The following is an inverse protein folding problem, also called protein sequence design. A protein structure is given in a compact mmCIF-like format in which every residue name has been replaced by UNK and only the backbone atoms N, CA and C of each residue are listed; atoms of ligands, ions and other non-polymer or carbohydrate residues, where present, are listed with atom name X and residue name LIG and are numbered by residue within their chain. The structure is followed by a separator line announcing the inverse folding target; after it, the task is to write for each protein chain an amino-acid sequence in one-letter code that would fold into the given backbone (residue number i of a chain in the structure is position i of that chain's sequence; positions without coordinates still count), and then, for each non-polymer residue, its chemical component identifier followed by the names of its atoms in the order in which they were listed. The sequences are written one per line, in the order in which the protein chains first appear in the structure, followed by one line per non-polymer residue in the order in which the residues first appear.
data_IF_294481236534
#
_entry.id   IF_294481236534
#
_cell.length_a   1.000
_cell.length_b   1.000
_cell.length_c   1.000
_cell.angle_alpha   90.00
_cell.angle_beta   90.00
_cell.angle_gamma   90.00
#
_symmetry.space_group_name_H-M   'P 1'
#
loop_
_entity.id
_entity.type
_entity.pdbx_description
1 polymer ?
#
# COMPACT_ATOMS: atom_id res chain seq x y z
N UNK A 1 21.34 -26.06 11.88
CA UNK A 1 21.80 -25.43 12.58
C UNK A 1 20.63 -24.05 12.38
N UNK A 2 19.63 -23.63 12.98
CA UNK A 2 18.78 -22.52 12.53
C UNK A 2 19.48 -21.64 13.81
N UNK A 3 20.11 -20.35 13.28
CA UNK A 3 20.62 -19.36 14.28
C UNK A 3 18.81 -18.90 14.48
N UNK A 4 19.35 -18.71 16.71
CA UNK A 4 17.93 -18.22 16.82
C UNK A 4 17.80 -16.71 15.80
N UNK A 5 17.25 -16.12 15.35
CA UNK A 5 16.69 -15.45 14.41
C UNK A 5 15.52 -14.33 15.47
N UNK A 6 16.44 -13.41 15.99
CA UNK A 6 16.03 -12.43 16.80
C UNK A 6 14.21 -12.03 16.30
N UNK A 7 13.28 -12.28 17.08
CA UNK A 7 12.08 -12.19 16.61
C UNK A 7 11.70 -11.11 17.14
N UNK A 8 11.16 -10.03 16.53
CA UNK A 8 10.74 -8.47 17.02
C UNK A 8 8.83 -8.81 17.64
N UNK A 9 8.81 -9.10 18.95
CA UNK A 9 7.36 -8.88 19.31
C UNK A 9 6.45 -8.13 19.46
N UNK A 10 5.98 -7.64 19.15
CA UNK A 10 4.55 -6.78 19.10
C UNK A 10 3.72 -6.99 20.28
N UNK A 11 3.66 -6.12 20.88
CA UNK A 11 2.16 -6.37 22.05
C UNK A 11 0.98 -4.92 21.95
N UNK A 12 1.51 -3.66 21.03
CA UNK A 12 0.72 -3.05 20.72
C UNK A 12 -0.09 -3.13 18.91
N UNK A 13 -1.24 -2.89 18.85
CA UNK A 13 -1.95 -2.75 18.05
C UNK A 13 -3.41 -3.78 18.31
N UNK A 14 -3.99 -3.82 16.84
CA UNK A 14 -5.14 -4.36 17.08
C UNK A 14 -5.61 -5.02 15.37
N UNK A 15 -5.97 -6.49 15.86
CA UNK A 15 -6.35 -7.39 14.90
C UNK A 15 -8.20 -6.96 15.01
N UNK A 16 -8.78 -6.31 13.01
CA UNK A 16 -9.88 -5.98 13.48
C UNK A 16 -10.64 -7.46 12.62
N UNK A 17 -11.16 -8.05 13.12
CA UNK A 17 -11.35 -9.62 12.52
C UNK A 17 -12.96 -9.26 11.44
N UNK A 18 -12.37 -8.84 9.95
CA UNK A 18 -13.58 -8.73 8.87
C UNK A 18 -13.54 -9.77 8.41
N UNK A 19 -15.06 -10.48 8.33
CA UNK A 19 -15.45 -11.22 7.45
C UNK A 19 -14.80 -10.80 5.92
N UNK A 20 -14.58 -12.26 5.46
CA UNK A 20 -14.65 -12.37 3.56
C UNK A 20 -13.18 -12.24 3.56
N UNK A 21 -12.13 -13.15 4.11
CA UNK A 21 -11.36 -13.50 4.15
C UNK A 21 -10.56 -14.80 2.78
N UNK A 22 -9.82 -13.87 1.89
CA UNK A 22 -9.64 -15.03 0.35
C UNK A 22 -9.30 -16.37 1.25
N UNK A 23 -9.61 -17.11 0.47
CA UNK A 23 -9.13 -18.55 0.21
C UNK A 23 -7.96 -18.70 -0.70
N UNK A 24 -6.97 -19.67 -0.37
CA UNK A 24 -5.62 -19.88 -0.82
C UNK A 24 -5.77 -20.79 -2.02
N UNK A 25 -6.91 -19.83 -2.85
CA UNK A 25 -7.18 -20.03 -4.38
C UNK A 25 -7.05 -19.28 -5.35
N UNK A 26 -6.06 -19.78 -6.40
CA UNK A 26 -6.72 -18.73 -7.39
C UNK A 26 -7.82 -19.28 -8.57
N UNK A 27 -8.13 -17.90 -8.92
CA UNK A 27 -9.37 -18.03 -9.42
C UNK A 27 -9.25 -17.24 -11.02
N UNK A 28 -10.09 -17.47 -12.23
CA UNK A 28 -9.54 -16.64 -13.26
C UNK A 28 -10.33 -15.37 -13.11
N UNK A 29 -10.01 -14.54 -14.34
CA UNK A 29 -10.68 -13.55 -13.87
C UNK A 29 -11.11 -13.10 -15.31
N UNK A 30 -12.09 -12.73 -15.53
CA UNK A 30 -12.28 -11.44 -16.77
C UNK A 30 -11.38 -10.71 -17.09
N UNK A 31 -10.62 -10.60 -18.69
CA UNK A 31 -9.69 -9.79 -19.45
C UNK A 31 -10.57 -8.31 -18.88
N UNK A 32 -9.30 -7.64 -18.44
CA UNK A 32 -9.51 -6.05 -18.33
C UNK A 32 -9.97 -5.00 -19.61
N UNK A 33 -11.13 -4.82 -19.88
CA UNK A 33 -11.34 -3.95 -21.22
C UNK A 33 -10.51 -3.01 -21.42
N UNK A 34 -10.34 -2.28 -19.81
CA UNK A 34 -9.16 -1.52 -19.90
C UNK A 34 -8.91 -1.08 -18.56
N UNK A 35 -7.43 -0.55 -18.97
CA UNK A 35 -6.34 -0.22 -18.01
C UNK A 35 -6.15 1.87 -17.52
N UNK A 36 -5.89 1.86 -16.44
CA UNK A 36 -5.51 3.23 -16.36
C UNK A 36 -4.31 3.59 -15.74
N UNK A 37 -3.07 4.42 -15.81
CA UNK A 37 -2.62 4.88 -15.09
C UNK A 37 -2.62 6.32 -14.46
N UNK A 38 -2.89 5.97 -13.21
CA UNK A 38 -3.86 7.40 -11.99
C UNK A 38 -2.73 7.96 -11.73
N UNK A 39 -2.55 9.27 -11.58
CA UNK A 39 -1.35 9.92 -10.97
C UNK A 39 -1.23 9.96 -9.56
N UNK A 40 -2.80 10.47 -9.44
CA UNK A 40 -2.71 10.02 -7.78
C UNK A 40 -2.76 9.41 -6.92
N UNK A 41 -2.03 8.10 -7.34
CA UNK A 41 -1.87 7.10 -6.51
C UNK A 41 -0.31 6.94 -6.35
N UNK A 42 0.69 8.36 -7.00
CA UNK A 42 2.01 8.24 -6.80
C UNK A 42 1.80 9.74 -6.05
N UNK A 43 2.01 10.09 -5.04
CA UNK A 43 1.86 11.32 -3.83
C UNK A 43 3.35 11.69 -3.66
N UNK A 44 3.00 12.52 -4.45
CA UNK A 44 3.96 14.09 -4.71
C UNK A 44 3.97 13.95 -5.78
N UNK A 45 3.80 13.39 -6.41
CA UNK A 45 4.03 13.31 -8.23
C UNK A 45 3.73 14.33 -9.08
N UNK A 46 4.16 15.54 -9.64
CA UNK A 46 3.58 16.60 -10.50
C UNK A 46 4.17 15.83 -12.10
N UNK A 47 3.05 15.72 -12.73
CA UNK A 47 3.27 14.52 -13.71
C UNK A 47 3.13 15.39 -15.16
N UNK A 48 3.87 15.09 -15.90
CA UNK A 48 3.59 15.52 -17.97
C UNK A 48 3.23 14.42 -18.37
N UNK A 49 2.35 14.09 -18.74
CA UNK A 49 1.78 13.15 -19.81
C UNK A 49 3.06 13.37 -21.08
N UNK A 50 3.60 12.35 -22.12
CA UNK A 50 3.85 12.37 -22.84
C UNK A 50 3.16 11.64 -24.31
N UNK A 51 1.93 11.05 -24.03
CA UNK A 51 1.00 10.14 -24.66
C UNK A 51 -0.48 11.31 -25.00
N UNK A 52 -0.99 10.89 -26.43
CA UNK A 52 -2.18 11.53 -26.41
C UNK A 52 -2.90 10.39 -27.16
N UNK A 53 -4.40 10.50 -26.95
CA UNK A 53 -5.38 9.41 -27.27
C UNK A 53 -4.98 9.20 -28.91
N UNK A 54 -4.94 7.69 -28.77
CA UNK A 54 -4.89 7.27 -30.10
C UNK A 54 -3.90 6.70 -30.89
N UNK A 55 -2.35 7.16 -29.45
CA UNK A 55 -1.19 6.33 -29.49
C UNK A 55 -1.24 5.47 -29.33
N UNK A 56 -0.33 4.55 -29.78
CA UNK A 56 -0.01 2.80 -30.02
C UNK A 56 1.41 2.80 -28.94
N UNK A 57 1.14 1.75 -27.71
CA UNK A 57 2.01 1.82 -26.45
C UNK A 57 2.06 0.39 -25.72
N UNK A 58 3.36 -0.22 -25.78
CA UNK A 58 3.63 -1.72 -25.30
C UNK A 58 3.89 -1.81 -23.66
N UNK A 59 3.71 -3.12 -23.05
CA UNK A 59 4.13 -3.19 -21.86
C UNK A 59 5.52 -2.32 -21.55
N UNK A 60 5.82 -1.14 -20.22
CA UNK A 60 6.96 -0.55 -20.75
C UNK A 60 7.22 0.52 -21.44
N UNK A 61 6.07 1.44 -22.17
CA UNK A 61 6.41 2.34 -22.97
C UNK A 61 6.26 3.85 -22.02
N UNK A 62 6.79 4.45 -21.63
CA UNK A 62 6.47 5.76 -20.89
C UNK A 62 5.28 6.93 -21.05
N UNK A 63 4.61 7.04 -20.51
CA UNK A 63 3.17 7.58 -20.62
C UNK A 63 2.92 8.92 -20.08
N UNK A 64 4.13 8.80 -19.20
CA UNK A 64 4.71 10.44 -18.27
C UNK A 64 5.61 10.34 -17.46
N UNK A 65 5.99 11.22 -17.07
CA UNK A 65 7.20 11.53 -15.68
C UNK A 65 6.81 12.72 -14.70
N UNK A 66 7.55 12.67 -13.76
CA UNK A 66 7.53 13.78 -13.01
C UNK A 66 8.39 14.85 -13.17
N UNK A 67 8.09 15.80 -13.28
CA UNK A 67 8.25 17.24 -13.76
C UNK A 67 9.41 17.77 -12.59
N UNK A 68 9.81 17.39 -11.95
CA UNK A 68 10.64 17.59 -10.51
C UNK A 68 12.09 16.59 -11.08
N UNK A 69 11.77 15.59 -11.72
CA UNK A 69 12.81 14.21 -11.67
C UNK A 69 12.42 13.78 -13.09
N UNK A 70 12.88 14.05 -14.26
CA UNK A 70 11.98 13.95 -15.21
C UNK A 70 12.78 12.31 -15.80
N UNK A 71 13.42 12.39 -15.09
CA UNK A 71 14.37 10.86 -15.44
C UNK A 71 13.53 9.61 -14.62
N UNK A 72 12.29 10.32 -14.28
CA UNK A 72 11.51 9.34 -13.38
C UNK A 72 9.85 8.72 -14.24
N UNK A 73 10.18 7.90 -14.56
CA UNK A 73 9.19 7.43 -15.62
C UNK A 73 8.20 6.82 -14.97
N UNK A 74 6.41 7.00 -15.65
CA UNK A 74 5.48 5.70 -15.48
C UNK A 74 5.17 5.68 -16.56
N UNK A 75 4.81 4.16 -16.64
CA UNK A 75 5.23 3.39 -17.76
C UNK A 75 3.65 2.59 -18.14
N UNK A 76 3.39 2.39 -19.13
CA UNK A 76 1.97 1.58 -19.65
C UNK A 76 2.23 0.27 -19.29
N UNK A 77 1.40 -0.43 -18.12
CA UNK A 77 0.82 -1.49 -17.87
C UNK A 77 0.88 -2.74 -19.10
N UNK A 78 0.27 -2.32 -19.99
CA UNK A 78 -0.15 -3.15 -20.66
C UNK A 78 0.34 -2.97 -22.80
N UNK A 79 0.14 -3.55 -23.44
CA UNK A 79 0.16 -2.96 -24.67
C UNK A 79 -1.18 -2.62 -25.61
N UNK A 80 -1.30 -1.53 -26.32
CA UNK A 80 -2.76 -0.98 -26.78
C UNK A 80 -2.87 0.25 -27.12
N UNK A 81 -3.42 0.69 -26.91
CA UNK A 81 -3.78 2.10 -27.65
C UNK A 81 -4.37 2.88 -26.64
N UNK A 82 -4.26 4.02 -26.42
CA UNK A 82 -4.32 5.25 -25.29
C UNK A 82 -5.58 5.92 -25.93
N UNK A 83 -6.89 5.18 -24.76
CA UNK A 83 -7.90 5.85 -24.96
C UNK A 83 -7.85 7.13 -24.51
N UNK A 84 -7.98 7.86 -23.47
CA UNK A 84 -8.62 8.79 -23.21
C UNK A 84 -6.91 9.36 -22.27
N UNK A 85 -6.89 11.15 -22.02
CA UNK A 85 -6.14 11.62 -20.97
C UNK A 85 -7.16 12.16 -20.33
N UNK A 86 -7.46 11.67 -19.18
CA UNK A 86 -8.98 12.70 -18.45
C UNK A 86 -8.16 13.75 -17.68
N UNK A 87 -9.01 14.63 -17.42
CA UNK A 87 -8.21 16.06 -17.36
C UNK A 87 -9.43 16.84 -16.14
N UNK A 88 -9.17 16.68 -14.75
CA UNK A 88 -10.13 17.64 -14.25
C UNK A 88 -9.90 18.56 -14.23
N UNK A 89 -10.16 19.82 -13.25
CA UNK A 89 -9.96 21.01 -12.81
C UNK A 89 -8.55 21.39 -13.32
N UNK A 90 -8.36 23.01 -13.46
CA UNK A 90 -7.12 23.33 -13.55
C UNK A 90 -6.23 22.62 -14.25
N UNK A 91 -7.17 21.81 -15.45
CA UNK A 91 -6.00 20.53 -16.09
C UNK A 91 -5.45 19.34 -15.54
N UNK A 92 -5.23 19.22 -14.35
CA UNK A 92 -4.86 18.10 -13.52
C UNK A 92 -5.02 16.87 -14.25
N UNK A 93 -3.99 15.86 -14.43
CA UNK A 93 -4.74 14.97 -15.22
C UNK A 93 -4.96 14.24 -14.12
N UNK A 94 -5.99 13.18 -14.50
CA UNK A 94 -6.53 12.26 -13.45
C UNK A 94 -6.49 10.97 -13.79
N UNK A 95 -6.03 10.73 -14.79
CA UNK A 95 -6.31 9.06 -15.54
C UNK A 95 -5.88 9.07 -16.69
N UNK A 96 -4.94 7.98 -17.23
CA UNK A 96 -4.35 7.66 -18.55
C UNK A 96 -5.24 6.43 -18.72
N UNK A 97 -6.25 6.32 -19.35
CA UNK A 97 -6.36 5.70 -20.27
C UNK A 97 -6.31 4.35 -21.39
N UNK A 98 -5.86 3.12 -21.24
CA UNK A 98 -4.97 2.04 -22.25
C UNK A 98 -6.11 1.13 -22.43
N UNK A 99 -6.54 0.92 -24.03
CA UNK A 99 -7.36 0.04 -23.99
C UNK A 99 -6.72 -1.26 -24.70
N UNK A 100 -6.49 -2.28 -24.00
CA UNK A 100 -5.72 -3.28 -24.11
C UNK A 100 -5.53 -4.04 -25.69
N UNK A 101 -4.51 -4.16 -26.65
CA UNK A 101 -4.55 -4.78 -27.55
C UNK A 101 -4.91 -6.37 -27.41
N UNK A 102 -4.71 -7.32 -26.92
CA UNK A 102 -4.47 -8.78 -26.56
C UNK A 102 -3.37 -9.22 -27.08
N UNK A 103 -2.09 -8.22 -27.43
CA UNK A 103 -1.04 -8.77 -28.27
C UNK A 103 0.05 -8.84 -27.13
N UNK A 104 0.00 -8.59 -25.94
CA UNK A 104 0.74 -8.37 -24.62
C UNK A 104 2.41 -8.10 -25.20
N UNK A 105 2.43 -7.07 -26.25
CA UNK A 105 3.69 -6.71 -26.32
C UNK A 105 5.17 -6.12 -25.65
N UNK A 106 5.68 -5.65 -25.18
CA UNK A 106 6.75 -5.23 -24.45
C UNK A 106 8.05 -4.46 -25.12
N UNK A 107 8.40 -3.62 -24.59
CA UNK A 107 9.87 -2.90 -24.63
C UNK A 107 10.42 -3.78 -24.25
N UNK A 108 11.78 -3.89 -25.06
CA UNK A 108 12.97 -4.99 -24.39
C UNK A 108 13.77 -4.25 -23.80
N UNK A 109 14.15 -4.72 -22.76
CA UNK A 109 15.03 -3.77 -21.94
C UNK A 109 16.41 -4.33 -21.73
N UNK A 110 16.43 -6.02 -22.23
CA UNK A 110 17.54 -7.22 -21.96
C UNK A 110 17.38 -7.68 -21.31
N UNK A 111 18.22 -8.85 -20.57
CA UNK A 111 18.09 -9.42 -19.38
C UNK A 111 19.57 -9.69 -18.98
N UNK A 112 19.40 -9.06 -17.60
CA UNK A 112 20.37 -9.04 -16.93
C UNK A 112 20.41 -9.24 -15.45
N UNK A 113 22.00 -9.68 -14.84
CA UNK A 113 22.42 -10.00 -14.00
C UNK A 113 22.49 -9.06 -13.11
N UNK A 114 22.00 -8.69 -12.00
CA UNK A 114 22.31 -7.61 -10.74
C UNK A 114 23.69 -7.77 -10.21
N UNK A 115 24.19 -8.84 -10.31
CA UNK A 115 25.79 -8.88 -9.78
C UNK A 115 26.80 -8.72 -10.29
N UNK A 116 26.75 -8.59 -11.86
CA UNK A 116 27.74 -7.96 -12.90
C UNK A 116 27.00 -6.11 -13.41
N UNK A 117 26.48 -5.84 -12.91
CA UNK A 117 26.29 -4.24 -13.10
C UNK A 117 26.61 -4.06 -11.85
N UNK A 118 26.43 -2.47 -12.25
CA UNK A 118 26.96 -1.77 -11.25
C UNK A 118 26.00 -0.50 -11.04
N UNK A 119 25.95 0.30 -9.79
CA UNK A 119 24.96 0.77 -9.13
C UNK A 119 24.23 1.70 -10.21
N UNK A 120 24.78 2.11 -10.97
CA UNK A 120 24.43 3.25 -11.97
C UNK A 120 23.56 3.02 -13.18
N UNK A 121 23.91 1.61 -13.36
CA UNK A 121 23.15 0.71 -14.02
C UNK A 121 22.27 0.36 -13.76
N UNK A 122 22.26 -0.25 -13.01
CA UNK A 122 20.81 -0.66 -12.18
C UNK A 122 19.81 0.84 -12.16
N UNK A 123 20.31 1.80 -11.30
CA UNK A 123 19.28 2.91 -11.11
C UNK A 123 19.25 3.44 -12.47
N UNK A 124 19.47 3.28 -14.17
CA UNK A 124 19.10 3.80 -15.06
C UNK A 124 18.27 2.63 -15.45
N UNK A 125 18.33 1.50 -15.24
CA UNK A 125 17.61 1.12 -15.64
C UNK A 125 16.15 0.75 -15.39
N UNK A 126 16.14 0.65 -13.94
CA UNK A 126 14.88 1.04 -12.83
C UNK A 126 14.26 2.33 -13.59
N UNK A 127 14.89 3.55 -13.38
CA UNK A 127 14.56 4.65 -14.23
C UNK A 127 13.66 4.70 -15.44
N UNK A 128 14.08 4.27 -16.56
CA UNK A 128 13.79 3.58 -18.08
C UNK A 128 12.53 2.90 -17.72
N UNK A 129 12.29 1.71 -17.11
CA UNK A 129 11.35 0.80 -17.34
C UNK A 129 10.59 1.44 -16.08
N UNK A 130 10.58 2.28 -15.36
CA UNK A 130 9.42 2.87 -14.75
C UNK A 130 8.70 2.33 -13.29
N UNK A 131 10.25 1.32 -13.26
CA UNK A 131 9.87 0.36 -11.53
C UNK A 131 10.05 1.63 -10.29
N UNK A 132 10.97 2.37 -10.77
CA UNK A 132 11.50 3.48 -9.64
C UNK A 132 10.47 4.48 -8.83
N UNK A 133 8.74 4.25 -9.38
CA UNK A 133 7.74 4.45 -9.18
C UNK A 133 7.08 3.64 -7.80
N UNK A 134 8.07 2.83 -7.73
CA UNK A 134 7.36 1.87 -6.69
C UNK A 134 8.64 1.81 -5.33
N UNK A 135 9.63 2.89 -5.66
CA UNK A 135 10.63 3.02 -4.09
C UNK A 135 10.30 3.69 -4.13
N UNK A 136 9.87 4.02 -2.75
CA UNK A 136 9.56 5.23 -2.11
C UNK A 136 10.41 5.65 -1.30
N UNK A 137 10.77 6.93 -0.52
CA UNK A 137 11.50 7.30 0.73
C UNK A 137 11.05 7.70 2.07
N UNK A 138 11.53 7.50 3.11
CA UNK A 138 11.48 8.26 4.36
C UNK A 138 12.63 8.49 4.77
N UNK A 139 12.50 10.42 5.16
CA UNK A 139 11.24 10.53 5.77
C UNK A 139 10.18 10.85 4.47
N UNK A 140 8.67 11.84 4.47
CA UNK A 140 8.20 12.23 3.50
C UNK A 140 7.10 11.12 3.03
N UNK A 141 7.47 9.77 2.50
CA UNK A 141 7.08 9.11 2.21
C UNK A 141 6.25 9.00 1.00
N UNK A 142 7.11 9.49 -0.04
CA UNK A 142 6.81 9.93 -1.25
C UNK A 142 7.81 9.21 -2.57
N UNK A 143 7.71 9.26 -3.64
CA UNK A 143 8.66 8.20 -4.86
C UNK A 143 10.08 8.99 -4.19
N UNK A 144 11.02 7.62 -3.87
CA UNK A 144 12.35 8.38 -3.84
C UNK A 144 13.04 9.47 -5.14
N UNK A 145 14.50 10.34 -4.12
CA UNK A 145 14.83 11.05 -5.04
C UNK A 145 16.00 10.40 -5.56
N UNK A 146 15.94 9.97 -6.98
CA UNK A 146 17.19 9.54 -7.69
C UNK A 146 18.15 9.99 -7.18
N UNK A 147 18.62 11.50 -6.77
CA UNK A 147 19.73 11.79 -6.67
C UNK A 147 20.24 11.68 -4.87
N UNK A 148 19.57 10.90 -4.31
CA UNK A 148 19.86 10.79 -2.91
C UNK A 148 19.93 9.11 -2.92
N UNK A 149 21.41 8.90 -2.11
CA UNK A 149 21.57 7.62 -1.63
C UNK A 149 21.24 7.30 -0.70
N UNK A 150 19.91 6.13 -0.52
CA UNK A 150 19.70 5.90 0.99
C UNK A 150 20.75 4.85 1.73
N UNK A 151 20.32 5.08 2.97
CA UNK A 151 21.31 5.10 4.16
C UNK A 151 21.03 3.13 3.91
N UNK A 152 19.57 2.67 4.45
CA UNK A 152 19.10 1.52 4.00
C UNK A 152 17.81 1.33 2.94
N UNK A 153 17.85 0.08 2.76
CA UNK A 153 16.19 -0.37 1.95
C UNK A 153 15.28 -1.04 2.72
N UNK A 154 14.34 -0.80 3.22
CA UNK A 154 13.45 -1.94 3.40
C UNK A 154 12.66 -2.61 2.92
N UNK A 155 12.34 -3.71 3.01
CA UNK A 155 11.54 -4.42 1.79
C UNK A 155 10.44 -5.36 3.18
N UNK A 156 9.06 -4.71 2.91
CA UNK A 156 8.03 -5.53 3.97
C UNK A 156 7.71 -6.74 3.00
N UNK A 157 7.85 -7.89 3.86
CA UNK A 157 7.39 -9.38 2.64
C UNK A 157 6.64 -9.87 3.90
N UNK A 158 5.47 -9.27 4.43
CA UNK A 158 4.13 -9.41 4.70
C UNK A 158 3.22 -8.39 5.36
N UNK A 159 2.01 -8.61 5.27
CA UNK A 159 0.96 -7.28 5.27
C UNK A 159 0.05 -8.20 6.49
N UNK A 160 0.00 -7.30 7.55
CA UNK A 160 -1.02 -7.51 8.67
C UNK A 160 -2.46 -7.05 9.22
N UNK A 161 -2.79 -6.10 7.55
CA UNK A 161 -4.10 -5.35 7.40
C UNK A 161 -5.08 -6.44 7.85
N UNK A 162 -6.36 -6.22 7.84
CA UNK A 162 -7.48 -6.87 7.83
C UNK A 162 -7.75 -7.14 6.19
N UNK A 163 -8.11 -8.05 6.17
CA UNK A 163 -8.26 -9.24 4.97
C UNK A 163 -7.15 -9.46 3.87
N UNK A 164 -5.78 -8.73 4.85
CA UNK A 164 -4.44 -8.50 3.67
C UNK A 164 -3.90 -10.04 2.84
N UNK A 165 -3.59 -9.56 1.80
CA UNK A 165 -3.19 -10.95 0.95
C UNK A 165 -2.10 -11.89 1.78
N UNK A 166 -1.78 -12.72 1.78
CA UNK A 166 -0.93 -14.29 2.00
C UNK A 166 -0.03 -13.68 1.13
N UNK A 167 0.93 -13.81 1.68
CA UNK A 167 2.52 -13.10 0.86
C UNK A 167 3.28 -14.66 0.53
N UNK A 168 3.01 -15.67 1.83
CA UNK A 168 3.26 -17.17 1.55
C UNK A 168 3.06 -17.51 0.54
N UNK A 169 1.31 -16.95 -0.01
CA UNK A 169 0.57 -17.39 -1.17
C UNK A 169 0.92 -16.89 -2.08
N UNK A 170 0.85 -15.75 -1.64
CA UNK A 170 0.67 -15.17 -3.53
C UNK A 170 2.52 -15.03 -4.10
N UNK A 171 3.54 -14.82 -3.10
CA UNK A 171 5.22 -15.04 -3.34
C UNK A 171 5.39 -16.58 -3.78
N UNK A 172 4.85 -17.28 -3.58
CA UNK A 172 5.23 -18.87 -4.28
C UNK A 172 6.14 -19.16 -5.25
N UNK A 173 5.03 -18.61 -6.31
CA UNK A 173 5.74 -18.89 -7.67
C UNK A 173 6.81 -17.68 -8.10
N UNK A 174 7.20 -16.91 -7.17
CA UNK A 174 7.83 -15.35 -7.55
C UNK A 174 9.20 -15.10 -6.69
N UNK A 175 9.38 -16.58 -6.19
CA UNK A 175 10.48 -16.34 -5.06
C UNK A 175 11.87 -16.47 -5.69
N UNK A 176 12.15 -16.61 -7.22
CA UNK A 176 13.01 -16.35 -8.11
C UNK A 176 13.25 -14.68 -8.44
N UNK A 177 12.65 -14.31 -8.70
CA UNK A 177 12.12 -12.78 -8.95
C UNK A 177 12.29 -11.46 -7.55
N UNK A 178 11.86 -12.77 -6.80
CA UNK A 178 12.02 -11.60 -5.24
C UNK A 178 13.22 -11.81 -5.12
N UNK A 179 14.03 -12.82 -4.97
CA UNK A 179 15.55 -13.06 -4.97
C UNK A 179 16.69 -12.30 -5.84
N UNK A 180 16.07 -11.71 -7.11
CA UNK A 180 16.88 -11.29 -8.05
C UNK A 180 16.94 -9.73 -7.84
N UNK A 181 14.95 -8.59 -7.27
CA UNK A 181 15.04 -8.06 -6.74
C UNK A 181 16.12 -7.21 -5.95
N UNK A 182 15.95 -8.72 -5.10
CA UNK A 182 16.30 -7.96 -3.52
C UNK A 182 18.17 -7.53 -3.62
N UNK A 183 18.69 -8.53 -4.86
CA UNK A 183 20.13 -8.94 -5.12
C UNK A 183 20.39 -7.16 -6.03
N UNK A 184 19.08 -6.76 -6.84
CA UNK A 184 19.73 -5.32 -7.71
C UNK A 184 19.27 -4.64 -6.61
N UNK A 185 18.64 -3.98 -5.29
CA UNK A 185 18.39 -3.38 -4.17
C UNK A 185 19.52 -3.03 -3.26
N UNK A 186 20.13 -4.22 -3.46
CA UNK A 186 21.91 -4.28 -2.24
C UNK A 186 22.71 -3.44 -3.02
N UNK A 187 22.57 -3.72 -4.38
CA UNK A 187 23.61 -2.41 -5.17
C UNK A 187 23.28 -0.95 -5.25
N UNK A 188 22.25 -0.66 -4.81
CA UNK A 188 22.02 0.91 -4.73
C UNK A 188 21.96 1.26 -3.07
N UNK A 189 22.44 0.47 -2.13
CA UNK A 189 22.88 1.16 -0.88
C UNK A 189 24.03 0.83 -0.37
N UNK A 190 24.84 1.66 0.28
CA UNK A 190 26.37 1.36 0.91
C UNK A 190 25.50 0.63 2.49
N UNK A 191 24.42 0.87 2.76
CA UNK A 191 24.15 -0.07 4.33
C UNK A 191 23.44 -1.24 3.90
N UNK A 192 22.54 -1.93 4.39
CA UNK A 192 21.87 -2.77 4.11
C UNK A 192 20.11 -3.04 3.65
N UNK A 193 19.88 -4.21 2.98
CA UNK A 193 18.76 -4.42 2.58
C UNK A 193 17.84 -5.05 3.77
N UNK A 194 17.22 -4.57 4.53
CA UNK A 194 16.09 -5.67 5.60
C UNK A 194 14.64 -6.15 5.18
N UNK A 195 14.52 -7.48 5.26
CA UNK A 195 13.14 -7.62 5.00
C UNK A 195 12.86 -8.28 6.37
N UNK A 196 11.49 -7.44 6.41
CA UNK A 196 10.40 -7.72 7.28
C UNK A 196 9.64 -8.82 7.18
N UNK A 197 10.01 -9.62 8.00
CA UNK A 197 8.84 -11.38 7.46
C UNK A 197 8.11 -11.66 8.78
N UNK A 198 7.02 -12.34 8.68
CA UNK A 198 6.27 -12.63 9.46
C UNK A 198 6.82 -13.87 9.77
N UNK A 199 6.87 -14.10 11.37
CA UNK A 199 7.11 -15.16 12.15
C UNK A 199 5.77 -16.09 12.05
N UNK A 200 4.38 -15.66 12.02
CA UNK A 200 3.48 -16.46 11.89
C UNK A 200 3.51 -17.53 10.36
N UNK A 201 3.90 -16.88 9.44
CA UNK A 201 3.63 -17.31 8.11
C UNK A 201 5.13 -17.12 7.22
N UNK A 202 6.33 -17.45 7.67
CA UNK A 202 7.63 -17.11 6.98
C UNK A 202 7.84 -17.48 5.66
N UNK A 203 8.47 -16.71 4.79
CA UNK A 203 8.90 -17.18 3.66
C UNK A 203 10.96 -17.14 3.57
N UNK A 204 11.03 -18.04 2.92
CA UNK A 204 12.48 -18.03 2.75
C UNK A 204 13.27 -17.55 2.02
N UNK A 205 13.87 -15.91 2.13
CA UNK A 205 13.97 -15.45 1.39
C UNK A 205 16.12 -15.67 1.95
N UNK A 206 16.93 -15.47 0.64
CA UNK A 206 18.42 -15.81 1.28
C UNK A 206 18.92 -14.58 0.85
N UNK A 207 18.57 -13.57 0.29
CA UNK A 207 19.39 -12.58 -0.26
C UNK A 207 18.97 -11.65 0.77
N UNK A 208 19.74 -10.48 0.96
CA UNK A 208 19.30 -9.30 2.23
C UNK A 208 19.41 -9.91 3.89
N UNK A 209 18.66 -8.89 4.79
CA UNK A 209 18.80 -9.30 6.10
C UNK A 209 17.31 -9.41 6.73
N UNK A 210 17.04 -10.80 6.86
CA UNK A 210 15.41 -11.13 7.72
C UNK A 210 15.68 -10.90 8.65
N UNK A 211 14.69 -10.10 9.25
CA UNK A 211 14.19 -9.89 10.42
C UNK A 211 12.61 -10.21 10.58
N UNK A 212 12.41 -11.35 11.70
CA UNK A 212 11.01 -11.65 11.82
C UNK A 212 10.02 -11.03 12.44
N UNK A 213 8.73 -10.48 12.36
CA UNK A 213 8.14 -9.70 13.55
C UNK A 213 7.02 -10.47 13.85
N UNK A 214 6.48 -10.68 15.45
CA UNK A 214 5.32 -11.39 15.89
C UNK A 214 4.43 -10.20 16.07
N UNK A 215 3.57 -10.14 15.75
CA UNK A 215 2.11 -9.19 16.45
C UNK A 215 1.25 -9.14 15.76
N UNK A 216 0.41 -8.11 16.17
CA UNK A 216 -0.90 -7.75 15.89
C UNK A 216 -1.01 -6.43 14.42
N UNK A 217 -1.86 -6.45 13.81
CA UNK A 217 -1.53 -5.22 13.09
C UNK A 217 -1.10 -4.08 14.01
N UNK A 218 0.33 -2.82 13.57
CA UNK A 218 0.05 -2.73 12.24
C UNK A 218 1.99 -4.04 12.28
N UNK A 219 2.04 -4.72 12.59
CA UNK A 219 3.07 -5.44 13.07
C UNK A 219 3.73 -5.25 11.23
N UNK A 220 2.98 -5.49 10.07
CA UNK A 220 3.11 -5.64 8.68
C UNK A 220 3.49 -4.37 8.24
N UNK A 221 3.63 -3.25 8.71
CA UNK A 221 3.75 -1.21 8.54
C UNK A 221 5.27 -1.14 8.02
N UNK A 222 5.95 -1.08 7.42
CA UNK A 222 7.20 -0.23 7.04
C UNK A 222 7.90 0.40 8.25
N UNK A 223 7.05 1.29 8.57
CA UNK A 223 7.14 2.29 9.34
C UNK A 223 7.52 1.40 10.66
N UNK A 224 6.65 0.68 10.96
CA UNK A 224 6.73 -0.14 12.49
C UNK A 224 8.19 -0.83 12.37
N UNK A 225 8.86 -1.45 11.02
CA UNK A 225 9.45 -2.28 10.99
C UNK A 225 11.11 -1.49 11.15
N UNK A 226 10.81 -0.48 10.38
CA UNK A 226 12.16 0.93 10.32
C UNK A 226 12.64 0.72 11.77
N UNK A 227 11.08 1.71 12.62
CA UNK A 227 11.45 1.72 14.04
C UNK A 227 12.29 0.61 14.96
N UNK A 228 11.75 -0.16 14.60
CA UNK A 228 12.41 -1.48 15.65
C UNK A 228 13.74 -1.92 14.44
N UNK A 229 13.97 -1.72 13.50
CA UNK A 229 15.52 -2.31 12.85
C UNK A 229 16.58 -1.22 13.12
N UNK A 230 16.37 -0.17 12.56
CA UNK A 230 17.19 1.05 12.33
C UNK A 230 15.98 2.44 12.26
N UNK A 231 15.68 3.01 13.39
CA UNK A 231 15.04 4.35 13.52
C UNK A 231 15.53 5.40 12.97
N UNK A 232 14.74 6.41 11.94
CA UNK A 232 15.45 7.31 11.23
C UNK A 232 16.01 8.64 12.01
N UNK A 233 16.81 9.09 11.89
CA UNK A 233 17.47 10.40 12.28
C UNK A 233 17.24 11.31 11.68
N UNK A 234 17.01 12.48 11.66
CA UNK A 234 17.18 13.77 11.06
C UNK A 234 18.03 13.77 10.00
N UNK A 235 17.68 14.17 8.55
CA UNK A 235 19.10 14.12 7.68
C UNK A 235 19.08 12.74 7.32
N UNK A 236 19.01 11.73 7.93
CA UNK A 236 18.79 10.25 6.94
C UNK A 236 17.62 10.09 6.15
N UNK A 237 18.18 9.39 4.98
CA UNK A 237 16.83 9.23 4.39
C UNK A 237 17.18 7.22 3.57
N UNK A 238 16.33 7.01 4.13
CA UNK A 238 15.70 5.30 3.63
C UNK A 238 14.73 4.94 2.48
N UNK A 239 15.10 4.18 2.13
CA UNK A 239 14.02 3.15 1.11
C UNK A 239 13.02 2.49 1.39
N UNK A 240 12.28 2.44 0.94
CA UNK A 240 10.86 1.45 1.09
C UNK A 240 10.11 0.82 0.29
N UNK A 241 9.75 -0.79 0.01
CA UNK A 241 9.24 -1.57 -0.95
C UNK A 241 8.52 -2.40 -0.33
N UNK A 242 7.34 -2.98 -1.04
CA UNK A 242 6.89 -4.01 -0.57
C UNK A 242 7.45 -5.18 -1.36
N UNK A 243 7.63 -6.44 -0.83
CA UNK A 243 7.87 -7.40 -1.54
C UNK A 243 7.32 -7.72 -3.28
N UNK A 244 6.04 -7.77 -2.94
CA UNK A 244 5.43 -7.39 -4.07
C UNK A 244 5.97 -6.67 -5.62
N UNK A 245 5.96 -5.53 -4.98
CA UNK A 245 6.96 -4.24 -6.00
C UNK A 245 7.97 -4.86 -6.62
N UNK A 246 8.78 -5.10 -5.31
CA UNK A 246 10.35 -6.24 -5.92
C UNK A 246 10.56 -7.34 -6.56
N UNK A 247 9.25 -7.78 -6.50
CA UNK A 247 9.05 -9.09 -7.93
C UNK A 247 8.98 -8.44 -9.50
N UNK A 248 8.70 -7.28 -9.54
CA UNK A 248 8.30 -6.68 -10.80
C UNK A 248 10.34 -6.06 -11.24
N UNK A 249 10.82 -5.37 -10.01
CA UNK A 249 12.00 -5.44 -10.65
C UNK A 249 12.71 -6.60 -10.91
N UNK A 250 12.65 -7.76 -10.03
CA UNK A 250 13.09 -8.85 -10.38
C UNK A 250 12.78 -9.74 -11.88
N UNK A 251 11.38 -9.69 -12.35
CA UNK A 251 11.16 -9.98 -13.72
C UNK A 251 11.93 -9.02 -14.63
N UNK A 252 11.61 -7.67 -14.72
CA UNK A 252 12.45 -6.94 -15.30
C UNK A 252 13.67 -7.37 -16.29
N UNK A 253 14.95 -7.63 -14.64
CA UNK A 253 15.95 -8.40 -14.96
C UNK A 253 15.87 -9.62 -15.11
N UNK A 254 15.29 -10.99 -14.78
CA UNK A 254 14.88 -11.73 -15.36
C UNK A 254 14.88 -12.13 -17.03
N UNK A 255 13.74 -10.91 -17.27
CA UNK A 255 12.82 -11.08 -18.28
C UNK A 255 13.47 -10.50 -19.89
N UNK A 256 13.82 -9.30 -19.10
CA UNK A 256 13.68 -8.21 -19.93
C UNK A 256 12.65 -7.37 -20.62
N UNK A 257 11.54 -7.30 -19.63
CA UNK A 257 10.53 -7.47 -20.08
C UNK A 257 9.40 -6.04 -18.55
N UNK A 258 8.79 -4.97 -18.96
CA UNK A 258 7.91 -4.90 -18.06
C UNK A 258 6.45 -5.26 -17.65
N UNK A 259 6.63 -6.36 -16.22
CA UNK A 259 5.37 -7.27 -16.31
C UNK A 259 4.43 -6.63 -14.72
N UNK A 260 4.06 -5.92 -14.54
CA UNK A 260 3.00 -5.40 -13.37
C UNK A 260 2.07 -6.52 -13.18
N UNK A 261 1.71 -7.76 -13.43
CA UNK A 261 1.07 -8.92 -12.95
C UNK A 261 1.08 -9.15 -11.62
N UNK A 262 0.14 -9.20 -11.11
CA UNK A 262 0.41 -9.81 -9.42
C UNK A 262 -1.30 -10.48 -9.36
N UNK A 263 -0.90 -11.54 -8.02
CA UNK A 263 -1.78 -11.89 -7.53
C UNK A 263 -2.77 -10.58 -6.65
N UNK A 264 -4.29 -10.59 -6.81
CA UNK A 264 -5.37 -9.57 -6.33
C UNK A 264 -5.62 -10.56 -5.31
N UNK A 265 -6.25 -10.43 -4.11
CA UNK A 265 -6.70 -10.66 -3.18
C UNK A 265 -8.30 -10.22 -2.76
N UNK A 266 -9.21 -10.92 -3.44
CA UNK A 266 -10.77 -10.17 -3.77
C UNK A 266 -11.57 -10.74 -2.41
N UNK A 267 -11.75 -9.53 -1.66
CA UNK A 267 -12.31 -9.78 -0.02
C UNK A 267 -13.62 -8.70 0.31
N UNK A 268 -14.04 -9.27 1.31
CA UNK A 268 -14.79 -8.22 1.86
C UNK A 268 -16.33 -9.07 2.51
N UNK A 269 -17.20 -8.69 3.47
CA UNK A 269 -18.68 -9.16 3.61
C UNK A 269 -19.16 -9.24 2.37
N UNK A 270 -18.98 -8.38 1.01
CA UNK A 270 -19.93 -8.66 0.38
C UNK A 270 -19.27 -9.37 -1.03
N UNK A 271 -18.54 -10.25 -1.14
CA UNK A 271 -18.01 -11.12 -2.24
C UNK A 271 -18.38 -12.63 -1.93
N UNK A 272 -19.03 -13.14 -2.57
CA UNK A 272 -19.54 -14.48 -2.46
C UNK A 272 -18.08 -15.10 -2.35
N UNK A 273 -17.68 -15.34 -2.96
CA UNK A 273 -16.40 -16.33 -2.56
C UNK A 273 -14.94 -15.15 -2.87
N UNK A 274 -14.76 -15.01 -1.56
CA UNK A 274 -13.07 -14.59 -1.67
C UNK A 274 -12.02 -15.20 -1.63
N UNK A 275 -11.44 -14.89 -2.81
CA UNK A 275 -9.93 -15.93 -3.80
C UNK A 275 -9.24 -15.02 -3.62
N UNK A 276 -8.30 -15.56 -4.76
CA UNK A 276 -7.30 -14.29 -5.16
C UNK A 276 -7.46 -14.64 -7.25
N UNK A 277 -7.41 -13.19 -7.58
CA UNK A 277 -7.17 -12.94 -8.90
C UNK A 277 -6.39 -13.06 -9.34
N UNK A 278 -5.53 -13.29 -10.70
CA UNK A 278 -4.54 -12.95 -11.35
C UNK A 278 -4.96 -11.75 -11.71
N UNK A 279 -4.22 -10.37 -11.74
CA UNK A 279 -4.24 -9.56 -12.81
C UNK A 279 -3.24 -8.40 -12.75
N UNK A 280 -3.44 -7.05 -13.28
CA UNK A 280 -2.74 -6.16 -13.38
C UNK A 280 -2.46 -4.78 -12.77
N UNK A 281 -1.27 -4.04 -12.40
CA UNK A 281 -1.46 -2.91 -11.91
C UNK A 281 -2.49 -1.97 -13.15
N UNK A 282 -3.50 -1.16 -12.54
CA UNK A 282 -4.47 -0.45 -13.29
C UNK A 282 -5.37 -1.01 -13.75
N UNK A 283 -5.79 -2.45 -14.06
CA UNK A 283 -6.77 -2.72 -14.67
C UNK A 283 -8.25 -2.54 -13.82
N UNK A 284 -9.12 -2.46 -14.91
CA UNK A 284 -10.54 -2.19 -14.36
C UNK A 284 -10.86 -3.01 -13.28
N UNK A 285 -11.52 -2.56 -11.90
CA UNK A 285 -12.10 -3.51 -10.77
C UNK A 285 -13.39 -3.86 -11.34
N UNK A 286 -14.39 -3.17 -12.05
CA UNK A 286 -15.35 -4.25 -12.52
C UNK A 286 -15.35 -5.68 -13.46
N UNK A 287 -13.98 -5.41 -14.48
CA UNK A 287 -13.58 -6.94 -14.56
C UNK A 287 -13.10 -7.80 -13.39
N UNK A 288 -12.29 -7.59 -12.84
CA UNK A 288 -11.91 -7.96 -11.73
C UNK A 288 -12.98 -8.37 -10.39
N UNK A 289 -13.93 -8.23 -10.62
CA UNK A 289 -15.10 -8.38 -9.69
C UNK A 289 -16.43 -9.04 -9.92
N UNK A 290 -16.13 -8.90 -11.41
CA UNK A 290 -17.42 -9.03 -12.41
C UNK A 290 -17.77 -10.62 -12.01
N UNK A 291 -19.17 -10.58 -11.48
CA UNK A 291 -19.59 -12.41 -11.38
C UNK A 291 -19.32 -12.71 -9.56
N UNK A 292 -18.82 -11.74 -9.12
CA UNK A 292 -18.20 -11.70 -7.58
C UNK A 292 -18.58 -11.22 -6.05
N UNK A 293 -19.32 -10.21 -6.71
CA UNK A 293 -19.85 -8.93 -5.81
C UNK A 293 -22.03 -9.60 -5.43
N UNK A 294 -21.77 -9.76 -4.32
CA UNK A 294 -22.96 -10.44 -4.31
C UNK A 294 -24.27 -9.47 -4.38
N UNK A 295 -25.16 -9.32 -5.01
CA UNK A 295 -26.45 -8.68 -5.05
C UNK A 295 -26.90 -8.26 -3.75
N UNK A 296 -26.94 -6.65 -3.68
CA UNK A 296 -27.73 -6.12 -2.38
C UNK A 296 -28.92 -5.08 -3.19
N UNK A 297 -29.53 -4.81 -1.88
CA UNK A 297 -30.62 -4.11 -1.92
C UNK A 297 -30.53 -2.28 -1.52
N UNK A 298 -28.81 -2.37 -0.91
CA UNK A 298 -28.33 -0.91 -0.22
C UNK A 298 -27.04 -1.15 -0.97
N UNK A 299 -26.20 0.07 -0.69
CA UNK A 299 -25.26 0.52 -1.24
C UNK A 299 -23.87 -0.26 -1.01
N UNK A 300 -23.06 -0.73 -1.73
CA UNK A 300 -21.68 -0.75 -1.38
C UNK A 300 -20.27 -0.23 -1.49
N UNK A 301 -19.48 -0.15 -0.72
CA UNK A 301 -18.21 0.13 -0.77
C UNK A 301 -17.24 -0.19 -1.66
N UNK A 302 -16.15 -0.29 -2.92
CA UNK A 302 -15.43 -0.47 -3.39
C UNK A 302 -14.36 -0.03 -2.96
N UNK A 303 -13.07 -0.75 -2.65
CA UNK A 303 -11.76 0.04 -1.79
C UNK A 303 -10.76 -0.73 -2.92
N UNK A 304 -9.89 -0.25 -3.74
CA UNK A 304 -8.74 -0.31 -3.98
C UNK A 304 -7.82 -0.55 -2.49
N UNK A 305 -7.43 -1.77 -2.11
CA UNK A 305 -6.56 -1.94 -0.88
C UNK A 305 -7.37 -2.43 0.18
N UNK A 306 -6.94 -2.55 1.20
CA UNK A 306 -7.36 -2.86 2.68
C UNK A 306 -8.41 -1.60 3.35
N UNK A 307 -9.36 -1.90 4.70
CA UNK A 307 -9.84 -1.25 4.68
C UNK A 307 -9.97 0.01 5.45
N UNK A 308 -8.73 -0.05 6.34
CA UNK A 308 -7.69 1.11 6.71
C UNK A 308 -6.50 2.20 5.75
N UNK A 309 -6.21 1.45 4.77
CA UNK A 309 -5.10 2.82 3.90
C UNK A 309 -5.84 2.41 2.58
N UNK A 310 -6.66 1.88 1.95
CA UNK A 310 -7.11 2.06 0.70
C UNK A 310 -7.86 2.84 0.14
N UNK A 311 -8.18 3.11 -0.92
CA UNK A 311 -8.71 4.06 -1.52
C UNK A 311 -10.01 3.61 -2.02
N UNK A 312 -11.03 4.63 -1.97
CA UNK A 312 -12.42 4.53 -2.20
C UNK A 312 -12.63 4.74 -3.60
N UNK A 313 -13.28 3.94 -4.43
CA UNK A 313 -13.34 3.38 -6.38
C UNK A 313 -14.52 3.60 -6.38
N UNK A 314 -14.84 4.19 -7.44
CA UNK A 314 -16.61 3.44 -8.40
C UNK A 314 -16.44 2.15 -8.55
N UNK A 315 -17.48 1.77 -8.64
CA UNK A 315 -16.94 0.86 -8.92
C UNK A 315 -16.76 0.08 -10.75
N UNK A 316 -16.37 1.28 -11.41
CA UNK A 316 -15.76 1.78 -12.65
C UNK A 316 -14.21 1.98 -12.54
N UNK A 317 -14.08 2.05 -11.51
CA UNK A 317 -12.70 2.56 -11.31
C UNK A 317 -11.34 1.50 -11.64
N UNK A 318 -10.28 1.86 -11.25
CA UNK A 318 -9.01 0.62 -11.60
C UNK A 318 -8.69 0.69 -10.35
N UNK A 319 -7.61 -0.42 -10.37
CA UNK A 319 -6.92 -0.94 -9.05
C UNK A 319 -5.69 -0.07 -9.34
N UNK A 320 -5.50 0.67 -8.02
CA UNK A 320 -4.52 1.11 -7.77
C UNK A 320 -2.85 0.37 -7.44
N UNK A 321 -2.09 1.59 -7.91
CA UNK A 321 -0.69 0.95 -8.82
C UNK A 321 0.08 0.17 -7.02
N UNK A 322 -0.05 0.23 -6.47
CA UNK A 322 0.66 -0.06 -4.87
C UNK A 322 -0.52 -1.43 -3.94
N UNK A 323 -1.62 -1.64 -4.63
CA UNK A 323 -2.78 -2.64 -3.95
C UNK A 323 -2.64 -3.73 -4.47
N UNK A 324 -2.40 -4.67 -3.87
CA UNK A 324 -2.62 -6.26 -4.14
C UNK A 324 -4.13 -6.79 -3.38
N UNK A 325 -4.70 -5.95 -2.84
CA UNK A 325 -6.38 -6.15 -2.44
C UNK A 325 -7.17 -5.25 -3.24
N UNK A 326 -8.54 -5.39 -3.27
CA UNK A 326 -9.55 -5.34 -2.89
C UNK A 326 -10.72 -5.60 -2.19
N UNK A 327 -11.39 -4.64 -1.95
CA UNK A 327 -12.11 -5.12 -0.34
C UNK A 327 -13.68 -4.30 -0.74
N UNK A 328 -14.37 -5.16 -0.27
CA UNK A 328 -15.94 -5.17 -0.81
C UNK A 328 -16.94 -5.11 0.35
N UNK A 329 -17.50 -3.91 0.87
CA UNK A 329 -18.15 -3.83 2.31
C UNK A 329 -19.70 -3.09 1.97
N UNK A 330 -20.43 -3.30 3.07
CA UNK A 330 -21.54 -2.04 3.10
C UNK A 330 -20.82 -0.80 3.51
N UNK A 331 -21.95 0.05 2.19
CA UNK A 331 -21.26 1.34 2.62
C UNK A 331 -22.06 2.37 3.81
N UNK A 332 -23.29 1.47 4.44
CA UNK A 332 -24.12 1.66 5.51
C UNK A 332 -24.63 2.95 5.84
N UNK A 333 -25.11 3.86 4.61
CA UNK A 333 -25.70 4.96 4.41
C UNK A 333 -27.02 5.17 4.21
N UNK A 334 -27.65 4.06 4.36
CA UNK A 334 -28.90 3.56 4.19
C UNK A 334 -29.47 2.79 5.55
N UNK A 335 -28.69 2.43 6.23
CA UNK A 335 -29.03 2.41 7.77
C UNK A 335 -30.00 2.80 8.89
N UNK A 336 -31.36 2.78 9.03
CA UNK A 336 -31.95 3.59 9.84
C UNK A 336 -32.05 2.27 11.32
N UNK A 337 -31.21 2.26 11.84
CA UNK A 337 -31.06 1.46 12.87
C UNK A 337 -32.13 2.76 14.04
N UNK A 338 -33.35 2.37 14.57
CA UNK A 338 -34.11 3.04 15.90
C UNK A 338 -33.43 2.63 17.00
N UNK A 339 -32.51 3.74 18.32
CA UNK A 339 -31.89 3.85 19.21
C UNK A 339 -30.93 2.25 18.99
N UNK A 340 -29.94 2.19 17.75
CA UNK A 340 -28.92 0.95 18.17
C UNK A 340 -27.47 1.29 18.85
N UNK A 341 -27.67 1.74 19.00
CA UNK A 341 -26.41 2.69 20.44
C UNK A 341 -26.79 2.26 21.47
N UNK A 342 -28.05 1.75 22.10
CA UNK A 342 -29.02 1.11 23.22
C UNK A 342 -29.07 -0.18 23.26
N UNK A 343 -28.54 -0.93 22.10
CA UNK A 343 -28.68 -2.37 21.92
C UNK A 343 -27.56 -3.20 22.42
N UNK A 344 -27.92 -4.24 22.75
CA UNK A 344 -26.49 -5.39 23.40
C UNK A 344 -25.43 -5.40 22.32
N UNK A 345 -26.24 -5.30 21.00
CA UNK A 345 -24.91 -5.04 19.89
C UNK A 345 -24.00 -6.13 19.44
N UNK A 346 -25.27 -7.95 19.92
CA UNK A 346 -24.30 -9.09 19.55
C UNK A 346 -23.51 -9.28 18.54
N UNK A 347 -23.80 -8.08 17.41
CA UNK A 347 -23.38 -8.83 16.12
C UNK A 347 -22.27 -7.03 15.91
N UNK A 348 -22.29 -6.38 16.68
CA UNK A 348 -21.41 -5.20 15.96
C UNK A 348 -20.06 -5.32 16.72
N UNK A 349 -18.88 -4.99 15.98
CA UNK A 349 -17.87 -4.59 16.33
C UNK A 349 -17.64 -3.32 17.54
N UNK A 350 -16.78 -3.55 18.35
CA UNK A 350 -16.12 -2.56 19.48
C UNK A 350 -15.19 -2.68 19.81
N UNK A 351 -14.27 -1.78 20.05
CA UNK A 351 -13.15 -1.59 20.27
C UNK A 351 -13.04 -1.40 21.52
N UNK A 352 -13.68 -0.31 22.14
CA UNK A 352 -14.32 -0.22 23.57
C UNK A 352 -15.46 -1.31 24.32
N UNK A 353 -15.30 -2.41 24.07
CA UNK A 353 -16.30 -3.16 24.48
C UNK A 353 -18.04 -2.85 25.11
N UNK A 354 -18.20 -1.61 24.35
CA UNK A 354 -19.66 -1.25 24.56
C UNK A 354 -20.49 -1.73 24.46
N UNK A 355 -20.12 -2.92 23.27
CA UNK A 355 -21.06 -3.42 23.11
C UNK A 355 -20.57 -5.59 23.08
N UNK A 356 -21.95 -6.13 23.88
CA UNK A 356 -21.67 -7.61 24.40
C UNK A 356 -21.12 -8.40 23.62
N UNK A 357 -20.41 -8.12 22.04
CA UNK A 357 -19.65 -8.80 21.34
C UNK A 357 -18.60 -9.42 21.76
N UNK A 358 -17.89 -8.73 22.08
CA UNK A 358 -16.69 -9.33 22.91
C UNK A 358 -16.47 -10.64 23.88
N UNK A 359 -18.34 -10.87 24.04
CA UNK A 359 -18.29 -12.50 24.59
C UNK A 359 -18.04 -13.44 23.93
N UNK A 360 -18.11 -13.51 22.65
CA UNK A 360 -18.19 -14.48 21.88
C UNK A 360 -16.61 -14.58 21.21
N UNK A 361 -15.71 -14.30 22.00
CA UNK A 361 -14.39 -13.91 21.93
C UNK A 361 -13.80 -13.76 20.74
N UNK A 362 -12.44 -13.72 20.59
CA UNK A 362 -11.55 -13.26 19.53
C UNK A 362 -11.67 -13.80 18.06
N UNK A 363 -12.33 -14.63 17.55
CA UNK A 363 -12.54 -15.37 16.59
C UNK A 363 -13.38 -15.36 16.14
N UNK A 364 -14.60 -14.31 16.37
CA UNK A 364 -15.64 -13.95 15.54
C UNK A 364 -15.16 -12.96 14.33
N UNK A 365 -16.14 -13.25 13.48
CA UNK A 365 -15.85 -12.48 12.23
C UNK A 365 -16.77 -11.47 12.23
N UNK A 366 -16.33 -9.83 12.24
CA UNK A 366 -17.28 -8.78 12.14
C UNK A 366 -18.05 -8.49 10.56
N UNK A 367 -19.08 -8.34 10.16
CA UNK A 367 -19.67 -7.12 8.87
C UNK A 367 -19.82 -5.43 9.65
N UNK A 368 -18.76 -5.13 8.94
CA UNK A 368 -18.42 -3.63 9.45
C UNK A 368 -18.75 -2.92 8.44
N UNK A 369 -19.41 -1.44 8.39
CA UNK A 369 -19.76 -0.85 7.12
C UNK A 369 -18.68 0.27 7.41
N UNK A 370 -18.91 1.54 6.82
CA UNK A 370 -17.52 2.43 6.31
C UNK A 370 -18.37 3.93 7.96
N UNK A 371 -19.86 3.57 8.27
CA UNK A 371 -20.32 4.80 8.95
C UNK A 371 -19.14 5.28 9.88
N UNK A 372 -19.08 6.68 10.16
CA UNK A 372 -18.59 6.89 11.36
C UNK A 372 -18.97 6.97 12.24
N UNK A 373 -18.69 5.92 13.51
CA UNK A 373 -19.57 5.59 14.61
C UNK A 373 -19.21 7.11 15.48
N UNK A 374 -19.82 7.74 15.53
CA UNK A 374 -19.80 9.50 16.73
C UNK A 374 -19.89 10.28 15.67
N UNK A 375 -19.38 11.62 16.62
CA UNK A 375 -19.45 13.13 16.18
C UNK A 375 -18.05 13.24 15.73
N UNK A 376 -17.21 14.11 14.96
CA UNK A 376 -16.20 15.08 14.88
C UNK A 376 -15.91 16.17 16.23
N UNK A 377 -15.31 15.61 16.73
CA UNK A 377 -14.73 16.91 18.08
C UNK A 377 -13.45 17.56 18.21
N UNK A 378 -12.81 17.90 18.96
CA UNK A 378 -11.62 18.56 19.21
C UNK A 378 -11.05 17.52 19.78
N UNK A 379 -9.64 17.24 19.65
CA UNK A 379 -8.30 16.22 19.74
C UNK A 379 -8.76 16.03 21.61
N UNK A 380 -8.71 14.88 22.27
CA UNK A 380 -8.63 14.84 23.82
C UNK A 380 -7.68 13.87 24.24
N UNK A 381 -6.73 14.00 25.00
CA UNK A 381 -5.50 12.94 25.37
C UNK A 381 -6.49 12.21 26.34
N UNK A 382 -6.63 11.16 24.93
CA UNK A 382 -7.09 9.85 25.86
C UNK A 382 -6.55 8.62 25.77
N UNK A 383 -4.97 8.32 25.72
CA UNK A 383 -4.11 7.58 25.40
C UNK A 383 -4.96 6.52 24.53
N UNK A 384 -5.40 6.33 23.51
CA UNK A 384 -6.13 5.04 23.17
C UNK A 384 -4.59 5.04 21.80
N UNK A 385 -4.32 5.79 21.31
CA UNK A 385 -3.62 5.46 20.11
C UNK A 385 -2.34 5.01 20.92
N UNK A 386 -1.65 5.30 22.00
CA UNK A 386 -0.64 4.40 22.53
C UNK A 386 -0.67 2.79 23.09
N UNK A 387 -2.14 2.74 22.55
CA UNK A 387 -2.09 1.02 22.63
C UNK A 387 -2.20 0.31 21.63
N UNK A 388 -2.44 0.80 20.62
CA UNK A 388 -2.33 0.83 19.45
C UNK A 388 -1.39 0.91 18.25
N UNK A 389 -0.46 2.13 18.70
CA UNK A 389 1.09 1.93 17.84
C UNK A 389 2.48 1.42 18.43
N UNK A 390 2.52 0.73 17.78
CA UNK A 390 3.97 0.32 18.95
C UNK A 390 5.12 1.18 18.24
N UNK A 391 5.45 2.39 17.98
CA UNK A 391 6.47 2.81 18.03
C UNK A 391 6.89 3.68 19.16
N UNK A 392 8.05 4.34 19.13
CA UNK A 392 8.52 5.01 20.43
C UNK A 392 8.70 6.38 20.14
N UNK A 393 7.15 7.01 19.94
CA UNK A 393 6.66 8.36 20.10
C UNK A 393 5.85 8.55 20.34
N UNK A 394 5.32 10.41 20.71
CA UNK A 394 3.98 10.64 21.36
C UNK A 394 3.20 11.19 20.40
N UNK A 395 2.31 10.36 20.02
CA UNK A 395 0.90 10.35 18.94
C UNK A 395 0.29 11.20 19.15
N UNK A 396 -0.34 11.36 20.10
CA UNK A 396 -1.43 12.50 20.41
C UNK A 396 -0.90 13.57 20.52
N UNK A 397 0.63 13.58 20.75
CA UNK A 397 1.41 15.33 20.81
C UNK A 397 1.90 15.14 19.78
N UNK A 398 2.36 14.52 18.54
CA UNK A 398 2.58 14.78 17.11
C UNK A 398 1.25 15.43 16.46
N UNK A 399 0.37 14.85 16.80
CA UNK A 399 -0.84 15.10 15.64
C UNK A 399 -1.28 16.79 16.19
N UNK A 400 -1.53 16.66 18.17
CA UNK A 400 -1.77 18.31 18.15
C UNK A 400 -0.59 18.95 17.27
N UNK A 401 0.97 18.75 17.68
CA UNK A 401 2.12 19.75 16.97
C UNK A 401 1.42 19.63 14.98
N UNK A 402 0.91 18.93 13.98
CA UNK A 402 0.63 18.64 12.92
C UNK A 402 -0.54 19.57 13.33
N UNK A 403 -1.39 19.79 13.79
CA UNK A 403 -2.71 20.52 14.26
C UNK A 403 -1.88 22.45 14.09
N UNK A 404 -1.58 22.43 15.34
CA UNK A 404 -0.55 23.72 15.71
C UNK A 404 0.09 24.42 14.59
N UNK A 405 0.21 23.72 13.76
CA UNK A 405 1.42 23.73 12.33
C UNK A 405 3.25 24.36 13.15
N UNK A 406 3.84 24.26 14.59
CA UNK A 406 4.41 23.74 15.02
C UNK A 406 5.73 23.07 14.80
N UNK A 407 6.72 23.47 14.00
CA UNK A 407 7.56 22.33 12.68
C UNK A 407 8.35 22.21 13.91
N UNK A 408 9.05 22.91 14.93
CA UNK A 408 9.91 22.47 15.91
C UNK A 408 9.45 21.42 16.72
N UNK A 409 7.99 21.68 17.15
CA UNK A 409 7.99 20.40 18.25
C UNK A 409 7.29 18.76 17.16
N UNK A 410 7.07 19.16 15.87
CA UNK A 410 6.97 18.01 15.19
C UNK A 410 7.76 16.97 14.70
N UNK A 411 9.18 17.85 14.70
CA UNK A 411 10.81 17.30 14.49
C UNK A 411 10.82 16.54 15.92
N UNK A 412 11.03 17.34 16.99
CA UNK A 412 11.41 16.78 18.41
C UNK A 412 10.59 15.38 18.78
N UNK A 413 8.92 15.60 18.14
CA UNK A 413 7.94 14.31 18.39
C UNK A 413 7.87 12.92 17.25
N UNK A 414 9.06 12.57 16.27
CA UNK A 414 9.11 12.21 15.19
C UNK A 414 8.36 12.27 13.99
N UNK A 415 8.07 12.88 13.47
CA UNK A 415 7.49 13.54 12.29
C UNK A 415 8.34 12.35 11.37
N UNK A 416 9.40 12.65 11.21
CA UNK A 416 10.55 11.88 10.44
C UNK A 416 10.51 10.57 10.04
N UNK A 417 9.85 9.78 11.34
CA UNK A 417 9.93 8.34 11.16
C UNK A 417 8.28 7.74 11.21
N UNK A 418 7.28 8.54 10.72
CA UNK A 418 6.13 8.26 10.80
C UNK A 418 5.71 8.14 8.77
N UNK A 419 4.50 7.69 8.81
CA UNK A 419 3.71 7.83 7.71
C UNK A 419 2.54 7.57 7.80
N UNK A 420 1.49 8.08 7.27
CA UNK A 420 -0.21 8.36 7.09
C UNK A 420 -0.74 6.77 7.66
N UNK A 421 0.00 5.94 6.60
CA UNK A 421 -0.53 4.44 7.36
C UNK A 421 -0.43 3.92 8.66
N UNK A 422 0.89 4.20 9.41
CA UNK A 422 1.02 4.08 10.69
C UNK A 422 0.16 4.79 11.63
N UNK A 423 -0.34 5.58 11.33
CA UNK A 423 -2.13 6.50 12.22
C UNK A 423 -3.17 5.89 11.78
N UNK A 424 -3.06 4.74 10.62
CA UNK A 424 -4.52 4.19 10.27
C UNK A 424 -5.24 3.61 11.51
N UNK A 425 -4.65 2.58 12.63
CA UNK A 425 -5.15 2.33 13.83
C UNK A 425 -6.02 3.36 14.42
N UNK A 426 -4.78 4.56 15.02
CA UNK A 426 -5.04 5.37 15.92
C UNK A 426 -6.57 6.24 14.95
N UNK A 427 -6.40 6.30 13.64
CA UNK A 427 -7.87 7.07 13.33
C UNK A 427 -9.08 6.22 13.85
N UNK A 428 -8.73 4.85 13.51
CA UNK A 428 -9.57 4.23 13.31
C UNK A 428 -10.31 3.94 15.22
N UNK A 429 -9.27 4.01 16.13
CA UNK A 429 -9.48 4.12 17.17
C UNK A 429 -9.90 4.99 18.21
N UNK A 430 -9.63 6.36 17.24
CA UNK A 430 -9.89 7.79 17.41
C UNK A 430 -11.47 8.06 18.14
N UNK A 431 -11.74 8.76 19.57
CA UNK A 431 -12.74 9.12 19.95
C UNK A 431 -12.92 10.45 19.47
N UNK A 432 -12.37 11.45 19.01
CA UNK A 432 -12.56 12.34 18.37
C UNK A 432 -12.87 12.44 16.86
N UNK A 433 -12.73 11.20 16.29
CA UNK A 433 -13.16 10.94 14.96
C UNK A 433 -12.93 12.23 13.85
N UNK A 434 -11.14 12.02 14.16
CA UNK A 434 -10.38 13.48 12.93
C UNK A 434 -9.77 12.14 12.51
N UNK A 435 -9.42 13.20 10.90
CA UNK A 435 -9.09 12.35 9.59
C UNK A 435 -7.63 12.59 10.41
N UNK A 436 -6.93 11.23 10.60
CA UNK A 436 -6.03 11.77 11.41
C UNK A 436 -4.54 10.86 10.27
N UNK A 437 -4.98 10.38 9.61
CA UNK A 437 -3.95 9.91 7.83
C UNK A 437 -3.77 11.26 7.06
N UNK A 438 -4.79 11.99 7.02
CA UNK A 438 -4.95 13.35 6.40
C UNK A 438 -3.68 14.29 6.99
N UNK A 439 -3.90 14.33 8.43
CA UNK A 439 -3.32 15.19 9.09
C UNK A 439 -1.92 14.63 8.91
N UNK A 440 -1.89 13.66 9.33
CA UNK A 440 0.11 13.08 8.89
C UNK A 440 0.11 13.62 7.67
N UNK A 441 -0.61 13.48 6.89
CA UNK A 441 0.26 13.70 5.53
C UNK A 441 0.08 15.35 5.00
N UNK A 442 -0.80 16.15 5.65
CA UNK A 442 -0.63 17.22 5.49
C UNK A 442 0.94 17.74 6.16
N UNK A 443 0.74 17.21 7.94
CA UNK A 443 2.38 17.92 8.13
C UNK A 443 3.51 17.47 7.68
N UNK A 444 3.85 16.03 7.16
CA UNK A 444 4.59 15.96 6.03
C UNK A 444 5.18 16.52 5.11
N UNK A 445 3.84 17.16 4.12
CA UNK A 445 3.79 17.91 3.06
C UNK A 445 4.61 19.12 3.09
N UNK A 446 4.05 19.58 4.43
CA UNK A 446 4.28 21.28 5.04
C UNK A 446 5.64 21.01 5.42
N UNK A 447 6.39 20.14 6.36
CA UNK A 447 7.48 20.10 6.45
C UNK A 447 8.46 19.79 5.83
N UNK A 448 8.55 19.20 4.20
CA UNK A 448 9.12 19.17 3.10
C UNK A 448 9.20 19.75 2.76
N UNK A 449 8.04 20.76 2.33
CA UNK A 449 8.06 22.30 1.31
C UNK A 449 9.11 23.15 2.65
N UNK A 450 9.12 23.17 3.77
CA UNK A 450 9.97 24.15 4.62
C UNK A 450 11.56 23.76 4.49
N UNK A 451 11.73 22.03 4.23
CA UNK A 451 13.28 22.01 4.19
C UNK A 451 13.70 22.00 2.72
N UNK A 452 13.06 22.24 2.19
CA UNK A 452 13.37 22.10 0.41
C UNK A 452 13.24 23.66 -0.14
#
# INVERSE_FOLDING_TARGET
TTNMSNVIRLKKGLDINLKGKPAQKVSESSASELFAVVPGDFHGLVPKVTVKPGDAVQAGTPVMYDKRHPEVKFVSPVSGIIEEVERGERRKVMKITIKPDGKQTAVDFGKHNPKSMSKEEIKQLLLEAGMFAFIKQRPYDVIADPSVEPRDIFVTAFDSAPLAPDFGFVLKEEMHNLETGIEALQQLTQGKVYIGISERNPIAVKAGESVFFDGPHPAGNTGIQIQHIAPINKGETVWTLSALDVVFIGRLLNEGKVDFSRLVAVTGSEIEQPVYVRSCMGASIASILKGRVKPAEYHQRYISGNVLTGTHVSPDGFLGAYHSQITVIPEGDDCNEFLGWATPGLGKYSVSHSYFSWLFGKKKEYVIDSRIQGGERAIIMSGEYDSVLPMDILPEYLIKAIIAFDIDKMENLGIYEVAPEDFALCEFVDTSKLPIQKLVRDGLDQLMKEMN
#
